data_IF_375684855913
#
_entry.id   IF_375684855913
#
_cell.length_a   1.000
_cell.length_b   1.000
_cell.length_c   1.000
_cell.angle_alpha   90.00
_cell.angle_beta   90.00
_cell.angle_gamma   90.00
#
_symmetry.space_group_name_H-M   'P 1'
#
loop_
_entity.id
_entity.type
_entity.pdbx_description
1 polymer ?
#
# COMPACT_ATOMS: atom_id res chain seq x y z
N UNK A 1 42.99 -44.77 6.79
CA UNK A 1 44.22 -44.78 6.45
C UNK A 1 44.94 -43.75 5.87
N UNK A 2 45.97 -43.04 6.72
CA UNK A 2 46.80 -42.28 6.39
C UNK A 2 46.38 -40.41 5.82
N UNK A 3 46.97 -39.76 7.08
CA UNK A 3 48.04 -39.58 7.61
C UNK A 3 48.92 -38.59 6.53
N UNK A 4 49.12 -37.46 6.20
CA UNK A 4 50.55 -36.22 6.54
C UNK A 4 49.95 -34.83 6.50
N UNK A 5 50.29 -34.07 7.53
CA UNK A 5 51.55 -33.68 8.51
C UNK A 5 52.14 -32.87 7.39
N UNK A 6 52.71 -31.40 8.38
CA UNK A 6 53.22 -30.69 8.15
C UNK A 6 54.07 -29.59 6.77
N UNK A 7 54.11 -28.02 7.08
CA UNK A 7 55.02 -27.84 6.95
C UNK A 7 54.38 -26.20 7.96
N UNK A 8 55.20 -25.70 8.65
CA UNK A 8 55.45 -24.39 9.21
C UNK A 8 56.40 -23.68 8.44
N UNK A 9 55.76 -22.17 8.23
CA UNK A 9 56.62 -21.28 7.25
C UNK A 9 56.66 -19.98 8.25
N UNK A 10 56.98 -19.89 8.87
CA UNK A 10 57.02 -18.28 9.81
C UNK A 10 57.09 -17.48 8.46
N UNK A 11 56.67 -16.42 8.27
CA UNK A 11 56.70 -15.21 7.53
C UNK A 11 55.67 -14.04 8.00
N UNK A 12 56.91 -13.10 9.11
CA UNK A 12 56.36 -12.12 9.31
C UNK A 12 55.99 -11.28 8.30
N UNK A 13 54.94 -10.43 7.39
CA UNK A 13 54.59 -9.46 6.84
C UNK A 13 53.95 -8.39 7.32
N UNK A 14 54.98 -7.25 7.37
CA UNK A 14 54.26 -6.01 7.97
C UNK A 14 52.94 -5.68 7.73
N UNK A 15 52.06 -5.30 8.31
CA UNK A 15 50.58 -4.68 8.38
C UNK A 15 50.78 -3.45 8.10
N UNK A 16 51.00 -3.22 6.78
CA UNK A 16 50.48 -2.06 6.87
C UNK A 16 49.30 -1.50 6.53
N UNK A 17 48.71 -0.59 7.29
CA UNK A 17 47.38 -0.33 7.39
C UNK A 17 46.77 0.77 6.76
N UNK A 18 46.21 -0.04 5.70
CA UNK A 18 45.49 0.83 4.36
C UNK A 18 43.95 0.77 5.14
N UNK A 19 44.58 2.42 5.85
CA UNK A 19 43.21 3.04 6.81
C UNK A 19 42.12 3.18 5.90
N UNK A 20 40.84 3.15 6.54
CA UNK A 20 39.71 3.12 5.25
C UNK A 20 39.36 4.09 5.60
N UNK A 21 39.20 4.99 3.42
CA UNK A 21 38.22 6.05 3.37
C UNK A 21 37.36 5.87 2.81
N UNK A 22 36.51 4.72 2.30
CA UNK A 22 36.12 4.20 1.27
C UNK A 22 34.59 4.21 1.74
N UNK A 23 34.54 4.65 3.10
CA UNK A 23 32.63 4.59 4.28
C UNK A 23 32.48 6.31 4.20
N UNK A 24 33.38 6.93 4.03
CA UNK A 24 32.94 8.16 4.47
C UNK A 24 32.11 8.92 3.36
N UNK A 25 33.00 8.73 1.80
CA UNK A 25 32.21 9.77 0.83
C UNK A 25 30.82 8.88 0.43
N UNK A 26 30.22 7.55 0.69
CA UNK A 26 29.07 7.11 0.68
C UNK A 26 28.04 7.83 1.52
N UNK A 27 28.16 7.78 2.81
CA UNK A 27 27.54 8.26 3.42
C UNK A 27 27.32 10.07 2.95
N UNK A 28 27.99 10.69 3.10
CA UNK A 28 28.16 12.31 2.48
C UNK A 28 26.98 12.25 1.76
N UNK A 29 27.50 11.44 0.46
CA UNK A 29 26.60 11.41 -0.75
C UNK A 29 24.86 11.42 -0.39
N UNK A 30 24.00 10.27 0.22
CA UNK A 30 23.05 9.79 1.06
C UNK A 30 22.68 11.11 1.62
N UNK A 31 23.39 11.32 2.73
CA UNK A 31 22.94 13.18 3.22
C UNK A 31 22.57 13.90 2.17
N UNK A 32 23.76 14.19 1.51
CA UNK A 32 22.95 15.11 0.45
C UNK A 32 22.09 14.98 -0.61
N UNK A 33 21.40 13.73 -0.64
CA UNK A 33 20.26 13.04 -1.44
C UNK A 33 19.50 13.13 -0.54
N UNK A 34 19.22 12.73 0.25
CA UNK A 34 18.07 13.11 1.21
C UNK A 34 17.97 14.38 1.43
N UNK A 35 18.44 15.17 1.60
CA UNK A 35 18.44 16.45 1.90
C UNK A 35 17.64 17.37 0.61
N UNK A 36 18.26 17.23 -0.63
CA UNK A 36 17.55 17.30 -1.93
C UNK A 36 16.03 16.69 -2.56
N UNK A 37 15.76 15.87 -1.39
CA UNK A 37 14.58 15.20 -1.38
C UNK A 37 13.66 15.95 -0.50
N UNK A 38 14.00 16.13 0.63
CA UNK A 38 13.48 16.84 1.49
C UNK A 38 13.28 18.49 1.07
N UNK A 39 13.83 19.22 0.71
CA UNK A 39 13.75 20.49 0.32
C UNK A 39 12.89 20.78 -1.29
N UNK A 40 12.61 19.55 -2.23
CA UNK A 40 12.09 19.53 -3.17
C UNK A 40 10.74 19.20 -2.84
N UNK A 41 10.64 18.07 -1.73
CA UNK A 41 8.83 18.01 -1.39
C UNK A 41 8.47 19.34 -0.70
N UNK A 42 9.43 19.53 -0.22
CA UNK A 42 8.84 21.44 0.88
C UNK A 42 8.35 22.12 -0.48
N UNK A 43 9.16 21.83 -1.14
CA UNK A 43 8.79 23.44 -2.49
C UNK A 43 7.23 22.76 -2.73
N UNK A 44 7.32 21.50 -3.36
CA UNK A 44 6.25 21.01 -3.85
C UNK A 44 4.85 20.91 -2.89
N UNK A 45 4.94 20.77 -1.51
CA UNK A 45 4.52 20.89 -0.56
C UNK A 45 3.67 22.54 -0.66
N UNK A 46 4.42 23.46 -0.54
CA UNK A 46 4.30 24.99 -0.24
C UNK A 46 3.94 25.38 -1.75
N UNK A 47 4.07 25.02 -2.82
CA UNK A 47 2.86 25.17 -4.28
C UNK A 47 2.13 24.99 -4.44
N UNK A 48 1.65 23.77 -3.89
CA UNK A 48 0.38 22.74 -4.08
C UNK A 48 -0.70 23.54 -2.79
N UNK A 49 -0.10 24.05 -2.33
CA UNK A 49 -1.06 24.71 -0.74
C UNK A 49 -1.72 23.59 0.08
N UNK A 50 -1.10 22.66 0.38
CA UNK A 50 -1.92 21.79 0.83
C UNK A 50 -0.78 20.76 1.60
N UNK A 51 -1.37 19.75 2.10
CA UNK A 51 -0.38 18.55 2.85
C UNK A 51 0.07 17.61 2.05
N UNK A 52 1.24 16.99 1.63
CA UNK A 52 1.86 16.41 1.11
C UNK A 52 2.23 15.13 1.87
N UNK A 53 2.10 13.97 1.47
CA UNK A 53 2.52 12.47 2.08
C UNK A 53 3.48 11.78 0.99
N UNK A 54 4.24 11.51 1.39
CA UNK A 54 5.37 10.43 0.28
C UNK A 54 6.29 9.39 1.51
N UNK A 55 6.24 8.00 0.59
CA UNK A 55 7.28 7.12 0.69
C UNK A 55 7.85 6.46 -0.34
N UNK A 56 9.11 6.42 -0.07
CA UNK A 56 9.35 5.35 -1.09
C UNK A 56 10.64 4.67 -0.62
N UNK A 57 10.47 3.49 -1.18
CA UNK A 57 11.33 2.26 -0.76
C UNK A 57 11.82 2.06 -2.55
N UNK A 58 13.45 1.65 -2.12
CA UNK A 58 14.25 1.06 -2.86
C UNK A 58 14.44 -0.17 -2.27
N UNK A 59 13.68 -1.27 -3.25
CA UNK A 59 13.68 -2.90 -3.20
C UNK A 59 15.07 -3.64 -2.39
N UNK A 60 15.77 -2.64 -3.75
CA UNK A 60 17.50 -3.31 -3.83
C UNK A 60 18.61 -3.29 -2.60
N UNK A 61 18.20 -1.86 -2.00
CA UNK A 61 19.16 -0.93 -1.00
C UNK A 61 18.51 -1.00 0.37
N UNK A 62 17.16 -1.11 0.29
CA UNK A 62 16.49 -1.27 1.62
C UNK A 62 16.16 0.20 1.76
N UNK A 63 16.71 1.47 1.10
CA UNK A 63 16.78 2.77 1.42
C UNK A 63 14.82 3.27 1.49
N UNK A 64 14.76 4.04 2.42
CA UNK A 64 13.60 4.58 3.01
C UNK A 64 13.64 5.55 2.40
N UNK A 65 12.99 6.73 1.32
CA UNK A 65 12.69 7.93 1.72
C UNK A 65 11.70 8.35 2.21
N UNK A 66 11.73 9.39 2.78
CA UNK A 66 9.96 9.55 2.87
C UNK A 66 9.90 11.36 3.44
N UNK A 67 8.36 11.90 3.36
CA UNK A 67 7.91 12.87 3.64
C UNK A 67 6.73 13.04 4.46
N UNK A 68 6.47 13.35 5.26
CA UNK A 68 5.52 12.82 6.47
C UNK A 68 4.85 11.55 6.43
N UNK A 69 5.71 10.41 5.93
CA UNK A 69 5.50 9.49 6.11
C UNK A 69 4.66 8.55 6.94
N UNK A 70 4.81 9.18 8.67
CA UNK A 70 4.08 8.58 9.56
C UNK A 70 3.06 9.37 10.00
N UNK A 71 2.87 10.30 9.03
CA UNK A 71 1.50 10.88 9.12
C UNK A 71 0.14 10.33 8.44
N UNK A 72 -1.01 10.65 8.83
CA UNK A 72 -2.01 9.96 8.36
C UNK A 72 -2.73 10.59 7.19
N UNK A 73 -2.98 10.03 6.17
CA UNK A 73 -3.70 10.53 5.10
C UNK A 73 -5.27 10.18 4.53
N UNK A 74 -5.88 11.03 4.19
CA UNK A 74 -7.31 9.96 3.25
C UNK A 74 -6.81 9.16 2.62
N UNK A 75 -7.43 7.85 2.79
CA UNK A 75 -7.07 7.22 1.43
C UNK A 75 -8.16 7.30 0.27
N UNK A 76 -9.38 8.27 0.14
CA UNK A 76 -10.58 8.19 -0.76
C UNK A 76 -10.30 6.45 -1.35
N UNK A 77 -10.27 7.17 -2.99
CA UNK A 77 -10.62 5.65 -3.69
C UNK A 77 -9.26 4.95 -3.56
N UNK A 78 -8.20 5.29 -3.12
CA UNK A 78 -6.91 4.31 -3.32
C UNK A 78 -7.27 2.88 -2.68
N UNK A 79 -8.24 3.25 -1.76
CA UNK A 79 -8.55 2.05 -0.92
C UNK A 79 -9.23 0.62 -2.08
N UNK A 80 -9.66 1.04 -3.16
CA UNK A 80 -9.97 0.13 -3.52
C UNK A 80 -9.10 -0.64 -4.63
N UNK A 81 -8.42 -0.30 -4.85
CA UNK A 81 -6.67 -1.25 -5.34
C UNK A 81 -6.50 -2.25 -3.96
N UNK A 82 -6.56 -1.86 -3.04
CA UNK A 82 -6.27 -2.70 -1.45
C UNK A 82 -7.86 -4.01 -1.57
N UNK A 83 -8.71 -3.38 -1.89
CA UNK A 83 -10.28 -3.91 -2.02
C UNK A 83 -10.12 -5.09 -2.75
N UNK A 84 -9.72 -4.82 -4.18
CA UNK A 84 -9.16 -5.59 -5.07
C UNK A 84 -8.15 -7.09 -4.82
N UNK A 85 -7.21 -6.51 -3.90
CA UNK A 85 -6.07 -7.54 -3.49
C UNK A 85 -6.43 -8.46 -2.90
N UNK A 86 -7.57 -7.92 -2.03
CA UNK A 86 -8.23 -9.11 -1.01
C UNK A 86 -9.23 -9.83 -1.17
N UNK A 87 -9.52 -9.40 -2.39
CA UNK A 87 -10.75 -10.15 -3.04
C UNK A 87 -9.84 -11.68 -3.93
N UNK A 88 -8.57 -10.95 -4.46
CA UNK A 88 -8.10 -11.93 -5.00
C UNK A 88 -7.34 -13.01 -3.87
N UNK A 89 -7.18 -12.75 -2.68
CA UNK A 89 -6.13 -13.42 -1.68
C UNK A 89 -7.42 -14.28 -1.30
N UNK A 90 -8.54 -13.67 -0.92
CA UNK A 90 -9.84 -14.80 -0.90
C UNK A 90 -9.70 -15.90 -1.85
N UNK A 91 -9.74 -15.91 -2.82
CA UNK A 91 -10.10 -16.74 -4.62
C UNK A 91 -8.49 -17.52 -4.73
N UNK A 92 -7.67 -17.10 -4.06
CA UNK A 92 -6.11 -17.63 -3.46
C UNK A 92 -6.43 -18.96 -2.42
N UNK A 93 -7.14 -18.28 -1.37
CA UNK A 93 -8.07 -19.16 -0.16
C UNK A 93 -8.90 -19.93 -0.49
N UNK A 94 -9.37 -20.03 -1.65
CA UNK A 94 -11.05 -21.11 -2.04
C UNK A 94 -12.23 -20.09 -1.38
N UNK A 95 -11.84 -19.30 -1.04
CA UNK A 95 -13.22 -18.88 0.10
C UNK A 95 -13.72 -17.72 -1.21
N UNK A 96 -13.24 -17.14 -2.07
CA UNK A 96 -14.28 -16.47 -3.00
C UNK A 96 -13.50 -17.21 -4.68
N UNK A 97 -14.40 -16.32 -5.49
CA UNK A 97 -14.37 -16.99 -7.20
C UNK A 97 -14.43 -15.81 -7.79
N UNK A 98 -13.50 -15.31 -8.66
CA UNK A 98 -13.67 -14.57 -9.88
C UNK A 98 -15.22 -14.88 -10.81
N UNK A 99 -15.59 -15.60 -11.44
CA UNK A 99 -16.46 -16.29 -11.80
C UNK A 99 -17.72 -16.24 -10.89
N UNK A 100 -17.80 -16.00 -9.98
CA UNK A 100 -19.39 -15.91 -8.57
C UNK A 100 -20.02 -14.66 -9.19
N UNK A 101 -21.02 -14.85 -9.70
CA UNK A 101 -22.30 -13.44 -10.32
C UNK A 101 -22.45 -12.98 -8.58
N UNK A 102 -22.92 -11.97 -8.74
CA UNK A 102 -23.26 -11.02 -7.64
C UNK A 102 -24.42 -10.26 -7.99
N UNK A 103 -25.50 -10.14 -7.58
CA UNK A 103 -26.92 -9.69 -7.69
C UNK A 103 -27.02 -8.69 -6.61
N UNK A 104 -27.05 -7.45 -7.00
CA UNK A 104 -27.27 -5.99 -5.86
C UNK A 104 -28.64 -5.16 -6.91
N UNK A 105 -29.57 -4.78 -6.05
CA UNK A 105 -30.57 -4.20 -6.12
C UNK A 105 -30.24 -2.55 -6.47
N UNK A 106 -31.63 -2.15 -7.38
CA UNK A 106 -30.77 -0.90 -8.33
C UNK A 106 -31.15 0.38 -7.01
N UNK A 107 -31.27 0.39 -5.72
CA UNK A 107 -31.54 1.33 -4.85
C UNK A 107 -30.19 1.09 -3.95
N UNK A 108 -29.34 0.26 -3.92
CA UNK A 108 -27.85 0.15 -4.06
C UNK A 108 -26.91 1.05 -4.72
N UNK A 109 -27.32 1.44 -5.86
CA UNK A 109 -26.57 1.98 -6.61
C UNK A 109 -26.29 3.52 -6.23
N UNK A 110 -25.37 3.64 -5.84
CA UNK A 110 -24.79 4.90 -5.48
C UNK A 110 -23.86 6.04 -6.95
N UNK A 111 -23.62 7.29 -5.99
CA UNK A 111 -22.96 8.50 -7.14
C UNK A 111 -21.68 7.66 -7.81
N UNK A 112 -21.65 8.32 -8.98
CA UNK A 112 -20.52 7.56 -9.96
C UNK A 112 -20.25 5.81 -9.87
N UNK A 113 -20.86 4.90 -10.47
CA UNK A 113 -21.16 3.93 -10.85
C UNK A 113 -21.10 3.31 -11.84
N UNK A 114 -20.56 4.29 -13.20
CA UNK A 114 -20.22 3.71 -14.23
C UNK A 114 -20.43 2.37 -14.77
N UNK A 115 -20.32 1.47 -14.20
CA UNK A 115 -20.85 0.10 -14.88
C UNK A 115 -21.54 -0.52 -14.16
N UNK A 116 -21.71 -0.71 -12.82
CA UNK A 116 -22.04 -1.28 -11.94
C UNK A 116 -23.94 -0.82 -11.80
N UNK A 117 -23.53 0.38 -11.85
CA UNK A 117 -25.34 1.51 -11.74
C UNK A 117 -26.03 1.09 -13.42
N UNK A 118 -25.25 0.35 -14.64
CA UNK A 118 -26.20 -0.01 -15.66
C UNK A 118 -26.77 -1.43 -15.21
N UNK A 119 -25.96 -2.49 -14.48
CA UNK A 119 -26.02 -3.73 -14.53
C UNK A 119 -26.85 -4.14 -13.07
N UNK A 120 -27.47 -2.94 -12.33
CA UNK A 120 -28.38 -3.38 -11.11
C UNK A 120 -29.69 -4.00 -11.28
N UNK A 121 -30.24 -4.61 -10.59
CA UNK A 121 -31.75 -4.93 -10.56
C UNK A 121 -31.95 -6.17 -11.11
N UNK A 122 -33.03 -6.55 -11.18
CA UNK A 122 -33.60 -7.82 -11.87
C UNK A 122 -32.88 -8.23 -13.16
N UNK A 123 -32.61 -9.61 -13.18
CA UNK A 123 -31.14 -10.46 -14.15
C UNK A 123 -30.23 -9.94 -14.76
N UNK A 124 -29.78 -8.63 -13.47
CA UNK A 124 -28.81 -8.02 -13.54
C UNK A 124 -27.67 -8.45 -12.77
N UNK A 125 -26.68 -7.58 -12.49
CA UNK A 125 -25.33 -8.41 -11.74
C UNK A 125 -24.25 -8.33 -12.80
N UNK A 126 -22.84 -8.44 -11.72
CA UNK A 126 -21.60 -8.69 -12.50
C UNK A 126 -21.40 -9.86 -11.60
N UNK A 127 -20.10 -10.33 -11.73
CA UNK A 127 -18.96 -11.02 -11.78
C UNK A 127 -18.11 -10.37 -10.76
N UNK A 128 -17.69 -11.20 -9.66
CA UNK A 128 -16.88 -10.72 -8.51
C UNK A 128 -15.19 -10.34 -9.60
N UNK A 129 -14.70 -10.88 -10.13
CA UNK A 129 -13.72 -10.37 -11.37
C UNK A 129 -14.36 -9.13 -12.10
N UNK A 130 -15.64 -8.58 -12.69
CA UNK A 130 -15.86 -7.80 -13.02
C UNK A 130 -15.93 -6.36 -12.02
N UNK A 131 -16.93 -6.91 -10.62
CA UNK A 131 -16.74 -5.93 -10.49
C UNK A 131 -15.48 -5.57 -9.22
N UNK A 132 -14.22 -6.06 -9.56
CA UNK A 132 -12.99 -5.94 -9.16
C UNK A 132 -12.69 -4.70 -10.32
N UNK A 133 -12.86 -5.79 -11.49
CA UNK A 133 -12.25 -4.33 -12.62
C UNK A 133 -13.28 -3.51 -12.79
N UNK A 134 -14.12 -3.34 -12.32
CA UNK A 134 -14.80 -1.98 -12.68
C UNK A 134 -14.36 -0.80 -11.48
N UNK A 135 -14.20 -1.36 -10.20
CA UNK A 135 -13.45 -0.79 -8.69
C UNK A 135 -12.45 -0.08 -8.87
N UNK A 136 -11.11 -0.97 -9.33
CA UNK A 136 -9.83 -0.35 -9.86
C UNK A 136 -9.70 0.32 -11.47
N UNK A 137 -10.73 -0.07 -12.54
CA UNK A 137 -9.86 0.47 -13.38
C UNK A 137 -11.30 1.88 -13.88
N UNK A 138 -12.24 2.51 -12.97
CA UNK A 138 -13.19 3.55 -13.43
C UNK A 138 -13.46 3.69 -11.73
N UNK A 139 -12.78 3.44 -10.71
CA UNK A 139 -12.99 3.67 -9.80
C UNK A 139 -14.66 3.43 -9.34
N UNK A 140 -15.60 3.00 -9.77
CA UNK A 140 -17.37 2.48 -9.21
C UNK A 140 -16.81 1.99 -7.98
N UNK A 141 -17.54 3.18 -7.46
CA UNK A 141 -18.27 3.30 -6.29
C UNK A 141 -19.47 2.28 -5.90
N UNK A 142 -20.26 1.79 -6.86
CA UNK A 142 -20.85 0.83 -6.11
C UNK A 142 -21.06 -0.66 -6.58
N UNK A 143 -19.77 -0.97 -7.25
CA UNK A 143 -18.85 -2.19 -7.36
C UNK A 143 -17.75 -1.99 -6.43
N UNK A 144 -17.75 -1.30 -5.62
CA UNK A 144 -17.09 -1.15 -4.57
C UNK A 144 -17.11 -1.64 -3.15
N UNK A 145 -18.57 -1.09 -2.98
CA UNK A 145 -19.67 -1.07 -1.90
C UNK A 145 -20.12 -2.79 -1.76
N UNK A 146 -20.73 -2.99 -2.62
CA UNK A 146 -20.93 -4.35 -3.28
C UNK A 146 -20.20 -5.69 -3.18
N UNK A 147 -18.64 -5.54 -3.48
CA UNK A 147 -17.49 -6.14 -2.56
C UNK A 147 -17.38 -6.16 -1.46
N UNK A 148 -17.29 -5.20 -0.71
CA UNK A 148 -17.35 -4.77 0.41
C UNK A 148 -18.65 -5.65 1.41
N UNK A 149 -19.47 -5.26 0.89
CA UNK A 149 -20.69 -6.07 1.67
C UNK A 149 -20.38 -7.24 1.51
N UNK A 150 -19.85 -8.30 0.62
CA UNK A 150 -19.85 -9.66 0.57
C UNK A 150 -18.76 -10.25 1.55
N UNK A 151 -18.06 -9.44 2.27
CA UNK A 151 -16.82 -9.81 3.12
C UNK A 151 -16.93 -9.25 4.29
N UNK A 152 -17.93 -8.44 4.67
CA UNK A 152 -18.01 -8.14 6.23
C UNK A 152 -17.79 -6.53 5.98
N UNK A 153 -17.64 -5.70 4.93
CA UNK A 153 -17.70 -4.28 4.74
C UNK A 153 -17.12 -3.66 5.12
N UNK A 154 -16.97 -2.48 5.53
CA UNK A 154 -15.75 -1.53 5.98
C UNK A 154 -14.53 -2.18 7.44
N UNK A 155 -15.73 -2.96 8.42
CA UNK A 155 -15.08 -3.80 9.56
C UNK A 155 -13.68 -5.01 8.22
N UNK A 156 -14.43 -5.70 7.92
CA UNK A 156 -13.86 -7.31 6.59
C UNK A 156 -12.24 -6.52 6.41
N UNK A 157 -12.14 -4.96 5.47
CA UNK A 157 -11.52 -4.84 5.03
C UNK A 157 -10.51 -4.37 5.66
N UNK A 158 -10.42 -3.44 7.14
CA UNK A 158 -10.09 -2.99 8.33
C UNK A 158 -9.25 -4.69 8.74
N UNK A 159 -9.73 -5.72 8.58
CA UNK A 159 -9.28 -6.92 9.33
C UNK A 159 -8.30 -7.63 8.22
N UNK A 160 -8.74 -7.42 6.88
CA UNK A 160 -7.76 -7.96 6.15
C UNK A 160 -6.40 -6.94 6.01
N UNK A 161 -6.38 -5.81 5.90
CA UNK A 161 -5.46 -4.67 6.36
C UNK A 161 -4.65 -5.10 7.50
N UNK A 162 -4.65 -5.65 8.66
CA UNK A 162 -4.74 -6.12 9.87
C UNK A 162 -4.16 -7.11 9.99
N UNK A 163 -4.11 -7.98 8.86
CA UNK A 163 -3.37 -9.41 8.75
C UNK A 163 -2.56 -9.12 7.58
N UNK A 164 -2.41 -8.40 7.28
CA UNK A 164 -1.08 -7.90 6.28
C UNK A 164 -0.07 -7.21 7.33
N UNK A 165 -0.04 -7.01 8.56
CA UNK A 165 0.41 -6.33 9.41
C UNK A 165 0.62 -4.57 9.62
N UNK A 166 -0.56 -4.48 8.82
CA UNK A 166 -0.47 -2.80 8.66
C UNK A 166 -1.67 -2.49 9.73
N UNK A 167 -1.11 -2.04 10.99
CA UNK A 167 -1.74 -1.69 12.16
C UNK A 167 -2.51 -0.12 12.08
N UNK A 168 -2.58 0.55 11.12
CA UNK A 168 -2.85 1.96 10.83
C UNK A 168 -3.92 2.25 10.17
N UNK A 169 -3.98 1.32 9.15
CA UNK A 169 -4.78 1.66 7.85
C UNK A 169 -6.07 1.22 8.16
N UNK A 170 -7.34 1.84 8.08
CA UNK A 170 -8.90 1.46 8.13
C UNK A 170 -10.00 2.05 7.41
N UNK A 171 -10.58 1.71 7.35
CA UNK A 171 -12.08 2.07 6.52
C UNK A 171 -13.52 2.06 7.41
N UNK A 172 -13.88 3.23 7.85
CA UNK A 172 -15.31 3.23 8.52
C UNK A 172 -16.29 3.15 7.55
N UNK A 173 -16.26 3.45 6.66
CA UNK A 173 -17.77 3.98 5.75
C UNK A 173 -17.46 3.52 4.71
N UNK A 174 -18.63 3.65 3.97
CA UNK A 174 -18.63 2.48 2.66
C UNK A 174 -18.69 3.92 1.70
N UNK A 175 -18.39 4.01 0.36
CA UNK A 175 -18.65 5.11 -0.85
C UNK A 175 -20.27 5.58 -0.54
N UNK A 176 -20.45 6.89 -0.76
CA UNK A 176 -19.43 7.76 -1.20
C UNK A 176 -18.79 8.32 -0.07
N UNK A 177 -19.59 8.20 1.49
CA UNK A 177 -19.17 9.00 2.51
C UNK A 177 -18.35 8.56 3.06
N UNK A 178 -17.16 7.68 2.88
CA UNK A 178 -15.76 7.72 3.35
C UNK A 178 -14.79 8.85 2.95
N UNK A 179 -15.30 9.48 1.20
CA UNK A 179 -14.58 10.61 1.20
C UNK A 179 -14.79 12.04 1.81
N UNK A 180 -15.85 12.07 2.97
CA UNK A 180 -16.22 13.07 4.01
C UNK A 180 -15.09 12.95 5.08
N UNK A 181 -13.55 14.03 4.78
CA UNK A 181 -12.88 13.66 5.68
C UNK A 181 -12.80 15.19 6.19
N UNK A 182 -12.45 15.62 7.37
CA UNK A 182 -12.16 16.71 7.92
C UNK A 182 -10.95 16.63 8.89
N UNK A 183 -10.05 17.77 8.71
CA UNK A 183 -8.90 17.48 9.18
C UNK A 183 -9.03 17.48 10.69
N UNK A 184 -8.21 16.05 11.32
CA UNK A 184 -8.35 16.03 12.67
C UNK A 184 -9.60 14.94 13.16
N UNK A 185 -10.04 14.47 12.38
CA UNK A 185 -11.20 13.86 12.00
C UNK A 185 -10.65 12.47 12.48
N UNK A 186 -10.96 11.56 13.76
CA UNK A 186 -10.16 10.55 13.72
C UNK A 186 -11.36 9.00 12.60
N UNK A 187 -11.64 9.56 12.27
CA UNK A 187 -12.59 8.59 10.91
C UNK A 187 -11.33 8.56 9.24
N UNK A 188 -10.99 9.39 9.31
CA UNK A 188 -9.76 9.79 8.55
C UNK A 188 -9.37 8.32 8.14
N UNK A 189 -10.07 7.84 7.24
CA UNK A 189 -9.38 6.73 6.98
C UNK A 189 -7.83 7.10 5.95
N UNK A 190 -6.93 6.46 7.19
CA UNK A 190 -5.73 6.92 7.22
C UNK A 190 -4.47 5.62 6.51
N UNK A 191 -3.74 5.98 5.67
CA UNK A 191 -2.54 5.21 6.05
C UNK A 191 -1.55 6.08 5.74
N UNK A 192 -0.95 5.54 7.29
CA UNK A 192 0.00 4.98 7.49
C UNK A 192 0.76 4.60 6.13
N UNK A 193 2.25 5.13 5.69
CA UNK A 193 2.76 4.77 4.77
C UNK A 193 3.36 3.79 5.37
N UNK A 194 3.25 2.46 5.58
CA UNK A 194 3.77 1.86 6.84
C UNK A 194 5.36 1.69 6.37
N UNK A 195 6.36 1.37 6.73
CA UNK A 195 7.86 0.30 6.43
C UNK A 195 6.69 -1.06 6.05
N UNK A 196 7.18 -1.02 4.38
CA UNK A 196 7.41 -2.27 3.87
C UNK A 196 8.40 -2.88 4.46
N UNK A 197 8.32 -4.12 5.47
CA UNK A 197 9.39 -4.82 6.10
C UNK A 197 9.51 -5.71 4.61
N UNK A 198 11.18 -5.77 4.73
CA UNK A 198 11.01 -7.24 3.33
C UNK A 198 10.62 -8.22 4.04
#
# INVERSE_FOLDING_TARGET
MQRRQFFWGLMATAAVPLGGCVGVGHAANRGATVQRWNDTLADIEHAAQGRLGVAMLDTGTGLVLGWRQDERFAMASTFKLVLAGWMLALVDQGKERLDARVHYARDAVVAYSPVSGERAGEGGGLTVGELCAATVGLSDNTAANVLLARHGGPAGFTAFVRSLGDATTRLDRNEPTLNEAAVGDPRETTRRLARLRP
#
